data_IF_832342699750
#
_entry.id   IF_832342699750
#
_cell.length_a   1.000
_cell.length_b   1.000
_cell.length_c   1.000
_cell.angle_alpha   90.00
_cell.angle_beta   90.00
_cell.angle_gamma   90.00
#
_symmetry.space_group_name_H-M   'P 1'
#
loop_
_entity.id
_entity.type
_entity.pdbx_description
1 polymer ?
#
# COMPACT_ATOMS: atom_id res chain seq x y z
N UNK A 1 -4.95 -69.19 13.95
CA UNK A 1 -4.10 -70.03 12.84
C UNK A 1 -3.22 -68.53 11.63
N UNK A 2 -3.10 -68.12 12.19
CA UNK A 2 -1.14 -67.83 12.61
C UNK A 2 -0.36 -67.88 11.23
N UNK A 3 0.24 -67.38 10.82
CA UNK A 3 1.55 -66.81 9.40
C UNK A 3 0.86 -65.70 9.14
N UNK A 4 1.83 -64.93 9.15
CA UNK A 4 3.49 -64.27 9.43
C UNK A 4 4.12 -64.36 8.77
N UNK A 5 4.62 -63.66 7.51
CA UNK A 5 5.99 -63.83 7.91
C UNK A 5 6.27 -62.18 7.52
N UNK A 6 7.45 -61.80 7.24
CA UNK A 6 8.39 -60.70 7.06
C UNK A 6 9.12 -60.19 6.62
N UNK A 7 10.01 -59.03 6.26
CA UNK A 7 11.00 -58.95 6.08
C UNK A 7 11.65 -58.43 4.37
N UNK A 8 12.41 -57.63 4.02
CA UNK A 8 13.64 -56.61 4.64
C UNK A 8 13.65 -55.54 3.71
N UNK A 9 14.18 -54.77 4.39
CA UNK A 9 14.96 -53.24 4.30
C UNK A 9 15.68 -53.44 3.22
N UNK A 10 16.28 -52.46 2.03
CA UNK A 10 17.67 -52.43 2.01
C UNK A 10 18.35 -50.93 1.95
N UNK A 11 18.79 -50.01 2.54
CA UNK A 11 20.06 -48.54 3.11
C UNK A 11 20.99 -49.36 2.40
N UNK A 12 21.73 -48.26 1.72
CA UNK A 12 22.76 -47.94 1.17
C UNK A 12 23.30 -46.64 2.07
N UNK A 13 23.80 -46.39 3.49
CA UNK A 13 25.50 -46.37 3.64
C UNK A 13 26.37 -45.56 2.52
N UNK A 14 26.53 -44.31 3.20
CA UNK A 14 27.63 -43.74 3.56
C UNK A 14 29.34 -43.42 2.45
N UNK A 15 29.50 -42.16 2.19
CA UNK A 15 30.95 -42.51 2.61
C UNK A 15 31.12 -41.03 3.04
N UNK A 16 32.46 -40.98 4.24
CA UNK A 16 32.78 -39.69 4.73
C UNK A 16 34.57 -39.37 4.52
N UNK A 17 34.64 -38.35 4.20
CA UNK A 17 36.20 -37.60 4.26
C UNK A 17 36.23 -37.30 3.35
N UNK A 18 36.85 -35.94 3.25
CA UNK A 18 38.48 -35.47 3.72
C UNK A 18 38.77 -34.12 4.22
N UNK A 19 39.18 -33.50 5.11
CA UNK A 19 39.40 -32.44 5.27
C UNK A 19 41.22 -32.53 4.21
N UNK A 20 41.91 -31.36 3.79
CA UNK A 20 43.34 -30.81 4.46
C UNK A 20 43.94 -29.38 3.26
N UNK A 21 44.57 -28.72 3.70
CA UNK A 21 45.02 -27.77 3.08
C UNK A 21 44.73 -26.20 3.31
N UNK A 22 45.23 -25.01 4.12
CA UNK A 22 46.63 -24.45 4.27
C UNK A 22 47.49 -23.75 3.18
N UNK A 23 47.62 -22.38 2.45
CA UNK A 23 48.46 -21.82 3.68
C UNK A 23 48.36 -20.27 2.53
N UNK A 24 48.29 -19.16 3.43
CA UNK A 24 49.16 -17.92 2.79
C UNK A 24 49.41 -17.55 1.42
N UNK A 25 48.75 -16.23 1.91
CA UNK A 25 49.69 -14.86 0.65
C UNK A 25 49.60 -13.66 1.56
N UNK A 26 50.51 -12.94 2.17
CA UNK A 26 51.23 -11.64 2.29
C UNK A 26 51.38 -10.75 1.74
N UNK A 27 50.91 -9.46 1.92
CA UNK A 27 51.73 -8.67 1.40
C UNK A 27 51.26 -7.61 0.00
N UNK A 28 51.18 -6.47 0.04
CA UNK A 28 52.35 -5.49 0.26
C UNK A 28 51.13 -4.00 0.18
N UNK A 29 52.07 -3.02 1.17
CA UNK A 29 51.54 -1.73 1.65
C UNK A 29 52.09 -0.72 0.44
N UNK A 30 51.21 0.46 0.37
CA UNK A 30 51.85 2.29 0.31
C UNK A 30 50.46 2.65 -0.09
N UNK A 31 50.00 3.47 0.96
CA UNK A 31 50.37 4.60 1.26
C UNK A 31 50.26 6.18 0.29
N UNK A 32 49.43 7.00 1.24
CA UNK A 32 49.04 8.40 1.11
C UNK A 32 48.11 8.97 -0.18
N UNK A 33 46.72 9.81 0.32
CA UNK A 33 46.34 10.65 0.06
C UNK A 33 45.63 11.40 1.36
N UNK A 34 45.77 12.16 1.87
CA UNK A 34 45.00 12.93 2.59
C UNK A 34 43.79 13.71 1.59
N UNK A 35 42.49 14.12 2.22
CA UNK A 35 41.81 14.97 1.40
C UNK A 35 40.55 15.20 2.43
N UNK A 36 40.99 16.00 3.22
CA UNK A 36 40.02 16.82 4.28
C UNK A 36 38.93 17.30 3.18
N UNK A 37 37.61 17.57 3.25
CA UNK A 37 36.70 17.86 2.21
C UNK A 37 35.14 18.23 3.50
N UNK A 38 35.24 19.22 3.42
CA UNK A 38 34.01 19.79 4.27
C UNK A 38 32.23 18.73 3.73
N UNK A 39 31.46 18.68 5.07
CA UNK A 39 29.88 18.61 5.30
C UNK A 39 29.47 19.99 3.98
N UNK A 40 28.83 19.58 2.78
CA UNK A 40 27.42 20.51 2.72
C UNK A 40 26.36 19.54 2.29
N UNK A 41 25.22 19.70 3.01
CA UNK A 41 24.18 18.99 2.33
C UNK A 41 23.48 18.90 1.20
N UNK A 42 23.01 18.20 0.04
CA UNK A 42 22.22 18.30 -0.60
C UNK A 42 20.65 18.80 -0.51
N UNK A 43 20.16 20.05 -0.84
CA UNK A 43 19.29 20.86 -0.40
C UNK A 43 18.24 19.91 -1.30
N UNK A 44 16.53 19.72 -0.67
CA UNK A 44 15.37 19.38 -0.86
C UNK A 44 15.12 20.22 -2.11
N UNK A 45 14.76 19.64 -3.30
CA UNK A 45 14.18 20.97 -4.88
C UNK A 45 12.70 20.91 -3.74
N UNK A 46 12.43 22.37 -3.06
CA UNK A 46 11.23 22.59 -3.08
C UNK A 46 10.52 23.47 -4.16
N UNK A 47 9.65 22.81 -4.75
CA UNK A 47 8.87 23.57 -5.67
C UNK A 47 8.25 24.57 -5.18
N UNK A 48 8.62 25.90 -6.23
CA UNK A 48 8.36 27.23 -5.90
C UNK A 48 7.98 27.74 -6.83
N UNK A 49 6.69 28.24 -6.88
CA UNK A 49 6.52 29.49 -8.47
C UNK A 49 5.85 30.29 -7.44
N UNK A 50 6.62 31.59 -7.44
CA UNK A 50 5.82 33.25 -7.11
C UNK A 50 5.45 33.69 -8.26
N UNK A 51 4.43 34.20 -9.17
CA UNK A 51 4.52 35.41 -9.97
C UNK A 51 4.21 36.51 -9.20
N UNK A 52 5.23 37.43 -9.42
CA UNK A 52 5.19 39.00 -9.16
C UNK A 52 4.43 39.22 -10.24
N UNK A 53 3.34 39.93 -10.25
CA UNK A 53 2.90 41.55 -10.73
C UNK A 53 2.30 42.69 -9.85
N UNK A 54 3.35 43.64 -9.85
CA UNK A 54 3.13 44.16 -9.15
C UNK A 54 2.60 45.98 -10.17
N UNK A 55 1.25 46.25 -9.92
CA UNK A 55 1.18 47.17 -10.43
C UNK A 55 -0.33 48.47 -9.18
N UNK A 56 0.57 49.54 -8.95
CA UNK A 56 0.19 50.50 -7.62
C UNK A 56 -0.85 51.10 -8.94
N UNK A 57 -2.24 51.36 -8.78
CA UNK A 57 -2.93 52.59 -8.88
C UNK A 57 -4.14 53.07 -7.60
N UNK A 58 -3.86 53.57 -7.14
CA UNK A 58 -4.75 54.60 -6.35
C UNK A 58 -6.38 54.88 -6.54
N UNK A 59 -6.85 55.40 -5.80
CA UNK A 59 -8.32 56.29 -5.77
C UNK A 59 -9.78 54.95 -6.16
N UNK A 60 -10.18 54.63 -5.76
CA UNK A 60 -11.53 55.61 -4.92
C UNK A 60 -12.29 55.24 -3.82
N UNK A 61 -12.41 55.91 -2.73
CA UNK A 61 -13.48 55.38 -1.63
C UNK A 61 -14.91 55.04 -2.33
N UNK A 62 -15.40 54.22 -2.41
CA UNK A 62 -17.21 53.88 -2.76
C UNK A 62 -17.35 53.00 -1.66
N UNK A 63 -17.91 53.77 -0.60
CA UNK A 63 -18.81 53.12 0.44
C UNK A 63 -20.01 52.28 -0.29
N UNK A 64 -19.84 50.61 -0.58
CA UNK A 64 -21.20 49.61 -0.95
C UNK A 64 -20.67 48.48 0.34
N UNK A 65 -21.52 48.71 1.33
CA UNK A 65 -22.48 48.13 1.64
C UNK A 65 -22.08 46.51 0.98
N UNK A 66 -21.34 45.48 1.27
CA UNK A 66 -21.25 44.22 1.16
C UNK A 66 -22.08 43.55 1.96
N UNK A 67 -22.85 42.59 1.42
CA UNK A 67 -22.93 41.91 2.15
C UNK A 67 -21.76 40.56 2.30
N UNK A 68 -21.10 40.46 3.70
CA UNK A 68 -20.25 39.35 4.04
C UNK A 68 -20.19 38.52 3.74
N UNK A 69 -19.13 38.09 2.28
CA UNK A 69 -18.54 37.06 1.46
C UNK A 69 -18.37 35.55 3.15
N UNK A 70 -19.43 35.01 2.48
CA UNK A 70 -18.89 33.77 3.58
C UNK A 70 -17.13 33.39 3.71
N UNK A 71 -16.49 33.54 4.76
CA UNK A 71 -14.88 33.26 4.69
C UNK A 71 -15.15 31.84 3.59
N UNK A 72 -13.86 31.47 3.23
CA UNK A 72 -13.65 30.61 2.26
C UNK A 72 -13.48 29.18 3.33
N UNK A 73 -14.42 28.66 3.35
CA UNK A 73 -14.86 27.15 4.32
C UNK A 73 -12.97 26.26 3.83
N UNK A 74 -12.39 26.73 4.05
CA UNK A 74 -11.16 25.64 4.41
C UNK A 74 -11.20 24.82 5.04
N UNK A 75 -11.06 23.72 4.07
CA UNK A 75 -11.27 22.05 4.36
C UNK A 75 -10.74 21.82 5.65
N UNK A 76 -11.18 21.92 6.58
CA UNK A 76 -10.22 21.70 8.10
C UNK A 76 -9.68 20.80 8.41
N UNK A 77 -9.35 19.43 7.71
CA UNK A 77 -7.87 18.80 7.72
C UNK A 77 -7.96 18.35 6.61
N UNK A 78 -6.85 19.47 5.95
CA UNK A 78 -5.69 18.28 4.28
C UNK A 78 -4.55 17.72 5.22
N UNK A 79 -4.85 16.34 5.45
CA UNK A 79 -3.57 15.76 5.77
C UNK A 79 -2.50 16.33 4.61
N UNK A 80 -1.35 16.24 4.76
CA UNK A 80 -0.07 16.62 4.21
C UNK A 80 -0.24 15.04 2.73
N UNK A 81 -0.14 15.46 1.48
CA UNK A 81 0.03 14.21 0.90
C UNK A 81 1.10 13.23 1.29
N UNK A 82 2.52 13.58 2.06
CA UNK A 82 3.43 13.12 2.40
C UNK A 82 3.14 11.89 3.69
N UNK A 83 2.00 12.35 5.01
CA UNK A 83 2.24 12.25 5.97
C UNK A 83 1.11 10.53 5.69
N UNK A 84 -0.19 10.86 4.50
CA UNK A 84 -0.60 9.85 4.21
C UNK A 84 0.09 8.75 3.58
N UNK A 85 1.14 8.89 2.86
CA UNK A 85 1.91 7.94 1.88
C UNK A 85 2.55 7.29 2.96
N UNK A 86 3.27 7.92 3.97
CA UNK A 86 4.15 7.18 5.28
C UNK A 86 3.22 6.29 6.38
N UNK A 87 2.03 6.69 6.43
CA UNK A 87 0.91 5.65 6.71
C UNK A 87 0.45 4.63 6.22
N UNK A 88 -0.02 5.13 4.74
CA UNK A 88 0.54 4.10 4.36
C UNK A 88 1.34 2.15 3.88
N UNK A 89 2.17 3.28 3.85
CA UNK A 89 3.64 2.84 3.60
C UNK A 89 4.06 1.85 5.17
N UNK A 90 3.74 2.37 6.48
CA UNK A 90 3.43 1.99 8.11
C UNK A 90 2.77 0.97 7.65
N UNK A 91 1.65 1.02 7.59
CA UNK A 91 0.35 -0.12 7.22
C UNK A 91 0.73 -1.38 6.70
N UNK A 92 1.26 -0.99 5.31
CA UNK A 92 1.84 -2.10 4.10
C UNK A 92 3.11 -2.62 4.79
N UNK A 93 3.73 -2.26 5.84
CA UNK A 93 5.20 -3.12 6.30
C UNK A 93 4.39 -3.57 7.62
N UNK A 94 3.55 -3.60 8.65
CA UNK A 94 3.31 -3.87 9.83
C UNK A 94 2.88 -5.04 9.25
N UNK A 95 3.09 -6.44 10.11
CA UNK A 95 2.45 -7.45 10.58
C UNK A 95 1.33 -7.70 11.56
N UNK A 96 -0.18 -7.86 10.80
CA UNK A 96 -1.16 -7.31 11.31
C UNK A 96 -1.18 -9.41 12.29
N UNK A 97 -1.74 -9.01 13.68
CA UNK A 97 -1.85 -9.69 14.82
C UNK A 97 -2.76 -10.87 14.21
N UNK A 98 -2.34 -11.96 14.35
CA UNK A 98 -3.89 -13.15 14.14
C UNK A 98 -4.90 -12.72 14.57
N UNK A 99 -5.88 -12.78 13.88
CA UNK A 99 -7.84 -12.71 14.75
C UNK A 99 -7.76 -14.43 15.39
N UNK A 100 -8.33 -13.81 16.60
CA UNK A 100 -8.92 -15.70 17.47
C UNK A 100 -9.92 -15.92 16.64
N UNK A 101 -9.61 -17.13 16.78
CA UNK A 101 -10.80 -18.37 16.03
C UNK A 101 -11.90 -18.06 16.84
N UNK A 102 -12.96 -17.77 16.13
CA UNK A 102 -14.36 -17.46 16.66
C UNK A 102 -14.83 -15.57 16.46
N UNK A 103 -13.71 -14.76 16.11
CA UNK A 103 -13.67 -13.81 16.22
C UNK A 103 -14.03 -12.95 14.75
N UNK A 104 -15.15 -14.23 13.92
CA UNK A 104 -15.40 -13.36 12.85
C UNK A 104 -15.60 -12.00 12.71
N UNK A 105 -16.08 -10.89 13.40
CA UNK A 105 -16.62 -10.23 13.20
C UNK A 105 -14.97 -9.29 13.08
N UNK A 106 -13.97 -9.60 13.52
CA UNK A 106 -13.23 -8.82 13.11
C UNK A 106 -12.39 -8.85 12.35
N UNK A 107 -12.44 -10.29 11.41
CA UNK A 107 -12.53 -10.30 10.09
C UNK A 107 -12.75 -8.72 8.78
N UNK A 108 -13.92 -8.78 9.74
CA UNK A 108 -14.75 -7.74 8.89
C UNK A 108 -14.68 -6.11 9.38
N UNK A 109 -14.27 -6.14 10.79
CA UNK A 109 -13.46 -5.33 11.23
C UNK A 109 -12.31 -4.33 10.30
N UNK A 110 -11.82 -5.70 10.67
CA UNK A 110 -10.09 -5.23 10.20
C UNK A 110 -10.22 -5.22 8.28
N UNK A 111 -10.82 -5.74 7.47
CA UNK A 111 -10.82 -5.40 6.24
C UNK A 111 -11.75 -4.21 5.75
N UNK A 112 -12.46 -3.70 6.70
CA UNK A 112 -13.39 -2.42 6.54
C UNK A 112 -12.09 -1.22 7.14
N UNK A 113 -11.40 -1.26 7.75
CA UNK A 113 -10.38 -0.37 8.37
C UNK A 113 -9.32 -0.19 7.12
N UNK A 114 -8.53 -1.33 6.99
CA UNK A 114 -7.58 -1.33 6.05
C UNK A 114 -8.28 -1.09 4.61
N UNK A 115 -9.02 -0.85 4.17
CA UNK A 115 -9.89 -0.54 2.83
C UNK A 115 -10.08 1.24 2.72
N UNK A 116 -10.87 1.44 3.65
CA UNK A 116 -11.01 2.77 4.71
C UNK A 116 -9.01 3.58 4.51
N UNK A 117 -8.17 2.88 4.77
CA UNK A 117 -6.87 3.86 4.73
C UNK A 117 -6.39 3.80 3.50
N UNK A 118 -7.29 2.80 2.30
CA UNK A 118 -6.70 3.21 0.69
C UNK A 118 -7.81 4.35 0.17
N UNK A 119 -8.55 4.23 0.91
CA UNK A 119 -9.75 5.23 0.83
C UNK A 119 -9.23 6.58 0.47
N UNK A 120 -8.87 6.91 2.16
CA UNK A 120 -7.85 8.20 2.63
C UNK A 120 -6.98 8.47 1.58
N UNK A 121 -5.83 7.38 1.41
CA UNK A 121 -4.68 7.75 1.02
C UNK A 121 -5.48 8.39 -0.66
N UNK A 122 -6.23 7.68 -1.18
CA UNK A 122 -6.36 8.66 -2.73
C UNK A 122 -7.67 9.39 -2.99
N UNK A 123 -8.42 9.76 -1.53
CA UNK A 123 -9.11 10.83 -1.71
C UNK A 123 -9.28 12.04 -0.91
N UNK A 124 -8.23 12.06 -0.08
CA UNK A 124 -7.60 13.05 0.82
C UNK A 124 -6.79 14.11 -0.08
N UNK A 125 -7.22 14.45 -0.82
CA UNK A 125 -6.35 15.28 -1.67
C UNK A 125 -7.79 16.70 -1.76
N UNK A 126 -7.21 17.89 -2.18
CA UNK A 126 -7.59 18.86 -3.01
C UNK A 126 -8.84 18.66 -3.99
N UNK A 127 -10.55 18.90 -4.49
CA UNK A 127 -10.66 18.41 -5.13
C UNK A 127 -10.07 19.04 -6.68
N UNK A 128 -9.26 19.74 -6.96
CA UNK A 128 -8.57 20.55 -7.91
C UNK A 128 -7.64 19.65 -8.18
N UNK A 129 -6.96 18.69 -7.29
CA UNK A 129 -5.77 17.91 -7.60
C UNK A 129 -6.18 16.31 -7.61
N UNK A 130 -7.25 16.19 -7.64
CA UNK A 130 -7.68 14.55 -7.25
C UNK A 130 -7.50 13.72 -8.56
N UNK A 131 -8.06 14.57 -9.60
CA UNK A 131 -8.13 13.83 -10.93
C UNK A 131 -6.46 14.04 -11.29
N UNK A 132 -5.67 15.13 -11.08
CA UNK A 132 -4.35 14.65 -11.61
C UNK A 132 -3.51 13.68 -10.73
N UNK A 133 -3.87 13.96 -9.44
CA UNK A 133 -3.09 12.67 -8.69
C UNK A 133 -3.64 11.20 -9.24
N UNK A 134 -4.89 11.15 -9.50
CA UNK A 134 -5.44 9.54 -9.58
C UNK A 134 -4.64 9.45 -11.23
N UNK A 135 -4.12 10.48 -12.02
CA UNK A 135 -3.93 9.69 -12.99
C UNK A 135 -2.73 9.63 -13.35
N UNK A 136 -1.64 10.73 -12.78
CA UNK A 136 -0.05 10.49 -12.57
C UNK A 136 -0.04 9.03 -11.33
N UNK A 137 -0.58 8.73 -10.84
CA UNK A 137 -1.00 7.68 -9.83
C UNK A 137 -0.95 6.22 -10.70
N UNK A 138 -2.13 6.34 -11.64
CA UNK A 138 -2.42 5.65 -12.76
C UNK A 138 -1.44 5.07 -13.72
N UNK A 139 -0.93 6.22 -14.49
CA UNK A 139 -0.37 6.61 -15.58
C UNK A 139 1.06 6.44 -15.93
N UNK A 140 1.44 7.01 -14.81
CA UNK A 140 2.78 8.19 -15.26
C UNK A 140 3.75 6.66 -15.27
N UNK A 141 4.59 6.98 -16.23
CA UNK A 141 6.09 6.29 -15.97
C UNK A 141 7.41 6.66 -14.84
N UNK A 142 7.44 6.43 -13.89
CA UNK A 142 8.44 6.62 -12.74
C UNK A 142 9.73 6.40 -11.89
N UNK A 143 10.13 6.44 -11.40
CA UNK A 143 11.99 6.17 -10.72
C UNK A 143 10.66 5.17 -10.11
N UNK A 144 12.02 3.86 -9.79
CA UNK A 144 11.17 3.03 -8.71
C UNK A 144 11.29 3.60 -7.21
N UNK A 145 11.68 5.13 -6.81
CA UNK A 145 12.23 5.22 -5.35
C UNK A 145 10.78 6.57 -5.42
N UNK A 146 9.98 6.75 -5.83
CA UNK A 146 9.44 7.89 -5.91
C UNK A 146 8.28 7.67 -5.63
N UNK A 147 7.48 9.01 -4.62
CA UNK A 147 6.77 8.89 -4.16
C UNK A 147 5.29 8.40 -4.50
N UNK A 148 4.85 8.47 -6.09
CA UNK A 148 4.22 7.06 -6.77
C UNK A 148 4.60 6.11 -6.78
N UNK A 149 5.83 5.31 -6.79
CA UNK A 149 6.46 3.78 -6.75
C UNK A 149 5.80 3.34 -5.65
N UNK A 150 6.57 3.92 -4.75
CA UNK A 150 6.56 3.53 -3.11
C UNK A 150 4.37 3.17 -2.52
N UNK A 151 3.81 4.40 -3.61
CA UNK A 151 2.13 4.74 -3.37
C UNK A 151 1.61 3.65 -3.56
N UNK A 152 2.06 3.20 -5.16
CA UNK A 152 1.48 1.87 -5.65
C UNK A 152 2.05 0.78 -5.43
N UNK A 153 3.19 0.41 -4.87
CA UNK A 153 3.97 -0.73 -3.74
C UNK A 153 3.02 -0.87 -2.77
N UNK A 154 2.84 0.33 -1.96
CA UNK A 154 2.09 0.19 -0.34
C UNK A 154 0.30 -0.22 -0.40
N UNK A 155 -0.29 0.27 -1.77
CA UNK A 155 -1.50 0.42 -2.12
C UNK A 155 -1.36 -1.20 -2.75
N UNK A 156 -0.78 -1.85 -3.37
CA UNK A 156 -1.05 -3.27 -3.77
C UNK A 156 -1.00 -4.15 -2.60
N UNK A 157 -0.11 -3.92 -1.27
CA UNK A 157 0.63 -4.75 -0.45
C UNK A 157 -0.56 -4.21 0.59
N UNK A 158 -1.15 -3.37 0.51
CA UNK A 158 -2.84 -3.35 1.68
C UNK A 158 -3.61 -3.83 1.27
N UNK A 159 -3.78 -4.45 0.28
CA UNK A 159 -5.40 -4.62 -0.87
C UNK A 159 -4.89 -6.27 -0.68
N UNK A 160 -3.78 -6.76 -0.56
CA UNK A 160 -3.53 -8.07 -0.13
C UNK A 160 -3.57 -8.47 0.77
N UNK A 161 -3.44 -7.61 1.97
CA UNK A 161 -3.66 -7.63 3.75
C UNK A 161 -5.38 -7.63 3.68
N UNK A 162 -5.95 -6.65 2.58
CA UNK A 162 -7.37 -7.08 2.68
C UNK A 162 -7.80 -8.39 2.43
N UNK A 163 -7.42 -8.85 1.64
CA UNK A 163 -8.11 -10.20 0.86
C UNK A 163 -7.29 -11.36 1.71
N UNK A 164 -6.03 -11.34 2.42
CA UNK A 164 -5.33 -12.39 3.55
C UNK A 164 -6.18 -12.08 5.12
N UNK A 165 -7.27 -10.72 5.41
CA UNK A 165 -7.77 -10.99 6.17
C UNK A 165 -9.35 -11.75 6.39
N UNK A 166 -9.95 -11.55 4.68
CA UNK A 166 -11.41 -11.55 4.62
C UNK A 166 -11.39 -13.34 4.29
N UNK A 167 -9.69 -14.04 4.12
CA UNK A 167 -9.89 -15.37 3.92
C UNK A 167 -9.42 -16.13 5.08
N UNK A 168 -9.55 -15.76 6.10
CA UNK A 168 -9.66 -16.25 7.32
C UNK A 168 -11.28 -16.50 8.04
N UNK A 169 -12.04 -15.66 7.35
CA UNK A 169 -13.85 -16.08 7.29
C UNK A 169 -14.06 -17.33 7.29
N UNK A 170 -14.11 -18.03 7.90
CA UNK A 170 -14.82 -19.69 7.53
C UNK A 170 -15.77 -19.37 6.97
N UNK A 171 -15.73 -21.26 6.38
CA UNK A 171 -16.29 -21.35 4.95
C UNK A 171 -18.28 -21.47 5.94
N UNK A 172 -18.22 -21.78 6.88
CA UNK A 172 -18.95 -21.99 8.13
C UNK A 172 -19.81 -21.13 8.43
N UNK A 173 -19.08 -19.96 8.65
CA UNK A 173 -19.49 -18.27 9.25
C UNK A 173 -20.88 -18.02 9.07
N UNK A 174 -21.45 -17.31 9.77
CA UNK A 174 -22.79 -16.80 9.96
C UNK A 174 -22.75 -15.70 9.09
N UNK A 175 -21.46 -15.11 9.05
CA UNK A 175 -21.27 -14.03 8.41
C UNK A 175 -21.48 -13.59 7.19
N UNK A 176 -21.17 -14.77 6.40
CA UNK A 176 -20.95 -15.60 5.25
C UNK A 176 -22.36 -15.59 4.48
N UNK A 177 -23.66 -15.96 5.37
CA UNK A 177 -24.69 -16.24 4.81
C UNK A 177 -25.62 -14.84 5.43
N UNK A 178 -25.34 -14.34 5.82
CA UNK A 178 -26.16 -12.90 6.74
C UNK A 178 -25.52 -11.50 5.88
N UNK A 179 -24.60 -11.73 5.34
CA UNK A 179 -23.51 -10.60 4.46
C UNK A 179 -23.06 -10.92 3.33
N UNK A 180 -23.93 -11.90 2.10
CA UNK A 180 -23.57 -12.56 1.15
C UNK A 180 -23.17 -11.15 0.07
N UNK A 181 -24.21 -10.34 0.18
CA UNK A 181 -23.62 -9.33 -0.65
C UNK A 181 -22.18 -8.16 -0.06
N UNK A 182 -21.95 -8.93 0.64
CA UNK A 182 -20.52 -8.11 1.13
C UNK A 182 -19.15 -9.24 0.78
N UNK A 183 -19.73 -10.75 0.89
CA UNK A 183 -18.61 -11.44 0.27
C UNK A 183 -18.77 -11.75 -1.43
N UNK A 184 -19.49 -11.31 -2.04
CA UNK A 184 -19.88 -10.86 -3.61
C UNK A 184 -18.84 -9.90 -3.34
N UNK A 185 -19.01 -8.68 -3.17
CA UNK A 185 -18.24 -7.46 -3.14
C UNK A 185 -16.80 -7.55 -2.93
N UNK A 186 -16.67 -8.66 -1.82
CA UNK A 186 -14.94 -8.99 -1.94
C UNK A 186 -14.30 -10.00 -2.88
N UNK A 187 -14.98 -10.83 -3.53
CA UNK A 187 -14.74 -12.06 -4.18
C UNK A 187 -14.04 -11.17 -5.69
N UNK A 188 -15.03 -10.25 -5.72
CA UNK A 188 -14.91 -9.38 -7.53
C UNK A 188 -13.50 -8.50 -7.02
N UNK A 189 -13.27 -7.80 -6.07
CA UNK A 189 -12.43 -7.30 -5.15
C UNK A 189 -11.27 -8.08 -5.18
N UNK A 190 -11.08 -9.53 -4.36
CA UNK A 190 -10.33 -10.34 -4.62
C UNK A 190 -9.28 -10.80 -5.58
N UNK A 191 -10.23 -10.81 -6.54
CA UNK A 191 -9.93 -11.51 -8.09
C UNK A 191 -9.04 -10.50 -8.92
N UNK A 192 -9.30 -9.35 -8.34
CA UNK A 192 -8.64 -7.83 -9.40
C UNK A 192 -7.06 -8.34 -8.20
N UNK A 193 -6.95 -7.97 -7.23
CA UNK A 193 -5.57 -8.39 -5.91
C UNK A 193 -4.89 -9.66 -6.91
N UNK A 194 -5.22 -10.82 -6.53
CA UNK A 194 -4.85 -11.56 -7.13
C UNK A 194 -4.52 -12.50 -8.03
N UNK A 195 -5.11 -11.42 -9.41
CA UNK A 195 -4.87 -11.17 -10.81
C UNK A 195 -3.31 -10.52 -10.91
N UNK A 196 -3.56 -9.52 -9.86
CA UNK A 196 -2.18 -8.69 -9.99
C UNK A 196 -0.97 -9.19 -9.66
N UNK A 197 -1.35 -9.76 -8.04
CA UNK A 197 -0.03 -10.40 -7.36
C UNK A 197 0.20 -11.62 -8.63
N UNK A 198 -0.36 -12.73 -9.32
CA UNK A 198 -0.02 -13.43 -9.96
C UNK A 198 0.98 -12.74 -11.08
N UNK A 199 0.95 -11.96 -11.99
CA UNK A 199 1.30 -11.04 -13.06
C UNK A 199 2.81 -10.21 -12.31
N UNK A 200 2.71 -10.28 -11.09
CA UNK A 200 3.88 -9.57 -10.10
C UNK A 200 4.69 -10.67 -9.72
N UNK A 201 4.33 -12.17 -9.70
CA UNK A 201 4.96 -13.05 -9.47
C UNK A 201 5.58 -13.85 -10.74
N UNK A 202 5.43 -13.36 -11.81
CA UNK A 202 5.23 -13.85 -12.94
C UNK A 202 6.80 -12.99 -13.79
N UNK A 203 6.92 -11.66 -13.19
CA UNK A 203 7.60 -10.78 -13.54
C UNK A 203 6.99 -10.51 -14.71
N UNK A 204 5.50 -10.62 -15.29
CA UNK A 204 4.73 -9.68 -16.04
C UNK A 204 3.97 -8.84 -15.26
N UNK A 205 4.49 -7.53 -14.64
CA UNK A 205 3.64 -6.28 -14.03
C UNK A 205 4.56 -5.01 -14.84
N UNK A 206 3.77 -4.73 -15.59
CA UNK A 206 3.94 -3.59 -16.34
C UNK A 206 2.82 -2.69 -16.07
N UNK A 207 2.76 -1.69 -16.44
CA UNK A 207 2.08 -0.12 -16.26
C UNK A 207 0.54 -0.60 -16.55
N UNK A 208 0.04 -1.35 -17.49
CA UNK A 208 -1.05 -1.91 -17.82
C UNK A 208 -1.32 -2.91 -16.80
N UNK A 209 -1.08 -3.84 -16.25
CA UNK A 209 -1.34 -4.53 -14.93
C UNK A 209 -1.57 -3.26 -13.93
N UNK A 210 -0.88 -2.52 -13.55
CA UNK A 210 -0.93 -1.64 -12.61
C UNK A 210 -2.35 -1.09 -12.98
N UNK A 211 -2.37 -0.85 -14.14
CA UNK A 211 -3.64 0.22 -14.19
C UNK A 211 -4.99 -0.50 -13.88
N UNK A 212 -4.82 -1.77 -14.49
CA UNK A 212 -6.28 -2.50 -14.42
C UNK A 212 -6.27 -3.04 -13.21
N UNK A 213 -5.29 -3.05 -12.07
CA UNK A 213 -6.05 -3.17 -10.55
C UNK A 213 -5.90 -2.25 -10.09
N UNK A 214 -5.20 -0.65 -10.50
CA UNK A 214 -6.11 0.63 -9.97
C UNK A 214 -7.41 0.79 -10.04
N UNK A 215 -7.70 0.62 -11.35
CA UNK A 215 -8.82 0.62 -11.55
C UNK A 215 -10.01 0.03 -11.08
N UNK A 216 -9.68 -1.24 -10.71
CA UNK A 216 -10.50 -2.04 -9.65
C UNK A 216 -10.36 -1.24 -7.88
N UNK A 217 -9.18 -0.74 -7.79
CA UNK A 217 -9.44 -0.10 -6.61
C UNK A 217 -10.51 0.98 -6.66
N UNK A 218 -10.58 2.00 -7.52
CA UNK A 218 -11.65 2.81 -8.28
C UNK A 218 -13.03 2.16 -7.98
N UNK A 219 -13.30 0.94 -8.32
CA UNK A 219 -14.57 0.32 -8.30
C UNK A 219 -15.17 -0.67 -7.53
N UNK A 220 -14.16 -1.72 -7.29
CA UNK A 220 -14.41 -3.03 -6.79
C UNK A 220 -14.02 -2.61 -5.32
N UNK A 221 -13.03 -2.13 -4.62
CA UNK A 221 -12.90 -1.99 -3.46
C UNK A 221 -13.35 -1.06 -2.97
N UNK A 222 -14.57 0.10 -3.55
CA UNK A 222 -15.17 1.05 -3.27
C UNK A 222 -16.21 0.30 -3.05
N UNK A 223 -16.58 -0.27 -3.67
CA UNK A 223 -18.28 -0.98 -3.60
C UNK A 223 -18.15 -2.13 -2.16
N UNK A 224 -16.89 -2.84 -2.03
CA UNK A 224 -16.49 -3.46 -1.28
C UNK A 224 -16.57 -2.76 0.29
N UNK A 225 -15.97 -1.58 0.17
CA UNK A 225 -16.10 -0.93 1.51
C UNK A 225 -17.31 0.22 2.01
N UNK A 226 -17.92 0.11 0.83
CA UNK A 226 -19.65 0.67 1.28
C UNK A 226 -20.17 -0.45 1.44
N UNK A 227 -20.22 -1.51 0.72
CA UNK A 227 -21.15 -2.85 1.50
C UNK A 227 -20.65 -3.33 2.96
N UNK A 228 -19.39 -3.52 3.35
CA UNK A 228 -18.57 -3.94 4.80
C UNK A 228 -19.09 -2.74 5.58
N UNK A 229 -18.58 -1.77 5.28
CA UNK A 229 -19.08 -0.07 6.16
C UNK A 229 -20.28 -0.13 6.74
N UNK A 230 -21.77 -0.94 6.04
CA UNK A 230 -22.97 -0.86 6.09
C UNK A 230 -22.83 -1.55 7.38
N UNK A 231 -22.42 -3.48 7.48
CA UNK A 231 -22.84 -3.72 8.20
C UNK A 231 -21.46 -3.54 9.40
N UNK A 232 -20.31 -3.20 9.51
CA UNK A 232 -19.36 -2.75 10.67
C UNK A 232 -20.18 -1.87 11.23
N UNK A 233 -20.26 -0.50 10.89
CA UNK A 233 -20.76 0.38 11.75
C UNK A 233 -22.51 0.21 12.68
N UNK A 234 -23.30 -0.68 12.22
CA UNK A 234 -24.38 -1.02 13.00
C UNK A 234 -23.68 -2.28 14.34
N UNK A 235 -22.24 -2.42 14.31
CA UNK A 235 -21.36 -3.28 15.90
C UNK A 235 -21.58 -2.35 16.52
N UNK A 236 -20.97 -0.79 16.28
CA UNK A 236 -20.60 0.42 17.43
C UNK A 236 -21.86 0.46 17.56
#
# INVERSE_FOLDING_TARGET
>A
MLHSISRTASVPKSSLLTLSGRRIGLGVSRRISSTSTRIIPSPSQRWWIPSSNNETRRTFKTSTRRLADPDPVTPAFVFPPDELLKSLELTAKTQLPPIPPGEDKEVFWRAYLLANQIILYLGARPPAEAEAFASVLQAASVAPDSAVARGRSALARVSRMIVASMDYLPNDSKLRTEHADVVEAYERFAFIVESYQHKEQEGDFDLDAWSRFFNGLRTDLIQFAVKIGKVVEKWE
#
